data_IF_428029876809
#
_entry.id   IF_428029876809
#
_cell.length_a   1.000
_cell.length_b   1.000
_cell.length_c   1.000
_cell.angle_alpha   90.00
_cell.angle_beta   90.00
_cell.angle_gamma   90.00
#
_symmetry.space_group_name_H-M   'P 1'
#
loop_
_entity.id
_entity.type
_entity.pdbx_description
1 polymer ?
#
# COMPACT_ATOMS: atom_id res chain seq x y z
N UNK A 1 -24.28 -2.51 -1.02
CA UNK A 1 -23.13 -2.47 -1.61
C UNK A 1 -21.76 -2.57 -0.54
N UNK A 2 -22.04 -3.80 -0.17
CA UNK A 2 -21.05 -3.99 0.97
C UNK A 2 -20.07 -5.54 0.51
N UNK A 3 -20.28 -5.94 -0.59
CA UNK A 3 -19.45 -7.15 -1.15
C UNK A 3 -18.24 -6.95 -1.69
N UNK A 4 -17.59 -5.73 -1.99
CA UNK A 4 -16.40 -5.80 -2.90
C UNK A 4 -15.00 -5.98 -1.77
N UNK A 5 -15.69 -4.93 -0.54
CA UNK A 5 -13.87 -5.11 0.37
C UNK A 5 -14.15 -6.38 1.04
N UNK A 6 -15.36 -7.24 1.24
CA UNK A 6 -14.73 -8.42 1.70
C UNK A 6 -14.36 -9.48 0.40
N UNK A 7 -14.50 -9.12 -0.23
CA UNK A 7 -14.34 -10.40 -1.80
C UNK A 7 -12.93 -9.68 -2.36
N UNK A 8 -12.33 -8.86 -1.95
CA UNK A 8 -11.03 -8.16 -2.29
C UNK A 8 -10.08 -8.83 -0.89
N UNK A 9 -10.17 -8.99 0.02
CA UNK A 9 -9.90 -9.69 1.06
C UNK A 9 -9.89 -11.31 1.14
N UNK A 10 -10.69 -12.07 0.95
CA UNK A 10 -11.18 -13.31 -0.21
C UNK A 10 -9.92 -13.38 -1.06
N UNK A 11 -9.94 -12.89 -1.88
CA UNK A 11 -8.93 -12.61 -3.16
C UNK A 11 -7.74 -12.98 -2.99
N UNK A 12 -7.55 -12.44 -1.87
CA UNK A 12 -5.82 -11.99 -1.35
C UNK A 12 -5.17 -13.54 -0.92
N UNK A 13 -6.74 -13.98 -0.10
CA UNK A 13 -6.22 -14.74 0.91
C UNK A 13 -5.84 -15.93 0.94
N UNK A 14 -7.23 -16.17 -0.61
CA UNK A 14 -6.99 -17.20 -1.69
C UNK A 14 -5.07 -17.69 -2.50
N UNK A 15 -5.01 -16.29 -3.29
CA UNK A 15 -3.52 -16.20 -3.69
C UNK A 15 -2.56 -16.30 -2.71
N UNK A 16 -2.73 -15.81 -1.53
CA UNK A 16 -1.70 -16.39 -0.23
C UNK A 16 -1.53 -17.89 -0.17
N UNK A 17 -2.75 -18.46 -0.34
CA UNK A 17 -2.60 -20.03 0.01
C UNK A 17 -2.32 -21.01 -1.68
N UNK A 18 -2.28 -20.38 -2.79
CA UNK A 18 -2.02 -20.90 -3.91
C UNK A 18 -0.82 -20.49 -4.45
N UNK A 19 -0.43 -19.45 -4.54
CA UNK A 19 1.21 -19.09 -4.50
C UNK A 19 1.04 -18.12 -5.94
N UNK A 20 1.79 -17.48 -6.44
CA UNK A 20 2.32 -16.71 -7.48
C UNK A 20 2.97 -16.97 -8.74
N UNK A 21 2.70 -17.87 -9.10
CA UNK A 21 3.34 -18.67 -10.47
C UNK A 21 4.13 -17.89 -11.29
N UNK A 22 5.34 -17.42 -11.28
CA UNK A 22 5.89 -16.57 -12.37
C UNK A 22 5.74 -16.68 -13.97
N UNK A 23 4.95 -15.54 -14.04
CA UNK A 23 5.05 -15.69 -15.67
C UNK A 23 5.47 -14.28 -16.57
N UNK A 24 5.54 -14.53 -17.48
CA UNK A 24 6.70 -13.41 -18.62
C UNK A 24 7.42 -13.13 -18.29
N UNK A 25 7.94 -13.33 -17.39
CA UNK A 25 9.54 -12.55 -16.63
C UNK A 25 9.04 -11.46 -15.97
N UNK A 26 7.86 -11.55 -15.21
CA UNK A 26 7.82 -10.03 -14.40
C UNK A 26 7.24 -10.56 -13.20
N UNK A 27 8.02 -9.23 -12.42
CA UNK A 27 7.55 -9.49 -10.87
C UNK A 27 5.68 -9.03 -10.43
N UNK A 28 5.39 -10.10 -9.89
CA UNK A 28 3.93 -9.90 -9.37
C UNK A 28 3.95 -10.26 -8.53
N UNK A 29 3.16 -9.75 -7.55
CA UNK A 29 2.17 -9.19 -6.04
C UNK A 29 1.10 -9.63 -5.73
N UNK A 30 0.88 -10.14 -4.43
CA UNK A 30 -0.70 -10.29 -4.27
C UNK A 30 -0.78 -9.94 -2.92
N UNK A 31 -1.56 -8.86 -2.50
CA UNK A 31 -1.76 -8.37 -1.22
C UNK A 31 -2.30 -6.73 -1.29
N UNK A 32 -2.44 -5.75 -0.81
CA UNK A 32 -2.65 -4.19 -0.57
C UNK A 32 -1.89 -3.68 0.19
N UNK A 33 -1.54 -2.08 0.10
CA UNK A 33 -1.08 -1.47 0.75
C UNK A 33 -1.73 -0.05 1.07
N UNK A 34 -1.16 0.82 1.87
CA UNK A 34 -1.76 2.63 2.66
C UNK A 34 -0.75 3.13 2.05
N UNK A 35 -1.08 3.72 0.94
CA UNK A 35 0.04 4.80 0.53
C UNK A 35 -0.09 6.28 1.67
N UNK A 36 1.14 5.94 2.20
CA UNK A 36 1.23 7.82 2.83
C UNK A 36 0.96 8.07 3.48
N UNK A 37 -0.06 7.40 4.85
CA UNK A 37 -0.87 8.03 5.65
C UNK A 37 -0.58 8.97 6.85
N UNK A 38 -1.02 10.34 6.52
CA UNK A 38 -0.30 11.65 7.17
C UNK A 38 -0.67 11.38 8.17
N UNK A 39 -0.17 11.90 9.81
CA UNK A 39 -1.01 11.99 11.46
C UNK A 39 -0.67 13.68 11.08
N UNK A 40 -2.01 14.31 12.54
CA UNK A 40 -1.61 15.43 12.66
C UNK A 40 -0.33 15.62 13.63
N UNK A 41 0.36 14.97 13.74
CA UNK A 41 1.96 15.05 14.95
C UNK A 41 2.87 14.98 13.56
N UNK A 42 2.56 15.22 12.62
CA UNK A 42 3.78 15.28 11.68
C UNK A 42 4.10 14.33 10.87
N UNK A 43 3.95 12.85 11.70
CA UNK A 43 3.95 11.67 11.12
C UNK A 43 3.45 11.32 10.44
N UNK A 44 4.60 10.32 9.32
CA UNK A 44 3.27 9.35 7.82
C UNK A 44 3.89 8.23 8.17
N UNK A 45 3.07 7.55 7.91
CA UNK A 45 3.23 5.68 7.59
C UNK A 45 2.87 5.24 6.33
N UNK A 46 3.64 4.31 5.61
CA UNK A 46 3.06 3.33 4.44
C UNK A 46 3.41 1.77 5.02
N UNK A 47 1.93 1.34 4.30
CA UNK A 47 2.33 -0.50 4.57
C UNK A 47 2.45 -1.17 3.03
N UNK A 48 2.65 -1.83 2.98
CA UNK A 48 2.64 -3.16 2.24
C UNK A 48 2.26 -4.69 2.53
N UNK A 49 1.47 -4.83 2.43
CA UNK A 49 1.40 -6.09 3.08
C UNK A 49 0.76 -7.05 1.81
N UNK A 50 2.25 -7.76 1.23
CA UNK A 50 2.20 -8.97 0.39
C UNK A 50 2.53 -10.37 0.90
N UNK A 51 1.28 -11.01 1.38
CA UNK A 51 1.19 -12.21 1.52
C UNK A 51 2.14 -13.14 0.22
N UNK A 52 1.78 -13.17 -1.40
CA UNK A 52 2.29 -13.83 -1.77
C UNK A 52 3.30 -12.72 -3.05
N UNK A 53 4.38 -13.71 -3.28
CA UNK A 53 5.03 -12.92 -4.59
C UNK A 53 5.59 -14.14 -5.80
N UNK A 54 5.69 -13.90 -6.83
CA UNK A 54 6.58 -14.30 -7.70
C UNK A 54 7.71 -14.24 -7.42
N UNK A 55 8.68 -13.65 -6.37
CA UNK A 55 10.33 -13.40 -7.11
C UNK A 55 10.77 -13.68 -5.35
N UNK A 56 9.95 -14.57 -4.42
CA UNK A 56 10.16 -14.76 -3.36
C UNK A 56 9.12 -14.86 -2.56
N UNK A 57 9.61 -15.42 -1.10
CA UNK A 57 8.36 -14.95 -0.30
C UNK A 57 7.84 -14.31 0.08
N UNK A 58 6.19 -14.28 0.62
CA UNK A 58 5.59 -12.74 0.94
C UNK A 58 6.30 -12.24 1.73
N UNK A 59 6.02 -10.80 1.91
CA UNK A 59 6.55 -9.83 2.99
C UNK A 59 5.40 -9.13 3.48
N UNK A 60 5.65 -8.42 4.30
CA UNK A 60 5.25 -6.90 5.00
C UNK A 60 6.42 -5.80 5.29
N UNK A 61 5.98 -4.72 4.79
CA UNK A 61 6.51 -3.49 4.94
C UNK A 61 5.99 -2.26 5.65
N UNK A 62 6.44 -1.54 6.89
CA UNK A 62 5.71 -0.48 7.06
C UNK A 62 7.07 0.60 7.23
N UNK A 63 6.91 1.55 6.41
CA UNK A 63 7.82 2.80 6.29
C UNK A 63 7.15 3.86 6.89
N UNK A 64 8.01 4.62 8.02
CA UNK A 64 7.61 5.54 8.78
C UNK A 64 8.35 6.55 8.46
N UNK A 65 7.94 7.84 8.10
CA UNK A 65 8.45 8.95 8.36
C UNK A 65 7.82 9.97 9.60
N UNK A 66 9.13 10.31 10.34
CA UNK A 66 8.95 11.29 11.16
C UNK A 66 9.11 12.63 11.09
N UNK A 67 8.23 13.45 12.42
CA UNK A 67 8.21 14.65 12.18
C UNK A 67 9.50 15.65 12.10
N UNK A 68 10.85 15.29 11.81
CA UNK A 68 11.98 15.91 11.43
C UNK A 68 12.15 15.58 10.26
N UNK A 69 11.75 14.58 9.74
CA UNK A 69 11.48 14.08 8.12
C UNK A 69 12.00 13.06 7.74
N UNK A 70 12.79 12.35 8.96
CA UNK A 70 14.17 11.24 8.36
C UNK A 70 12.67 10.30 8.19
N UNK A 71 13.10 8.74 7.76
CA UNK A 71 12.65 7.85 7.13
C UNK A 71 13.37 6.64 7.69
N UNK A 72 12.27 5.59 8.08
CA UNK A 72 12.83 4.12 8.59
C UNK A 72 12.02 3.03 8.22
N UNK A 73 12.53 2.20 7.27
CA UNK A 73 11.58 1.21 6.74
C UNK A 73 11.88 -0.16 7.73
N UNK A 74 10.55 -0.88 8.15
CA UNK A 74 10.61 -1.85 8.73
C UNK A 74 10.00 -3.04 7.79
N UNK A 75 10.52 -4.49 7.88
CA UNK A 75 10.52 -4.97 6.62
C UNK A 75 10.31 -6.50 7.73
N UNK A 76 9.45 -7.57 7.47
CA UNK A 76 9.38 -9.08 8.18
C UNK A 76 10.11 -9.89 7.53
N UNK A 77 11.21 -9.80 6.26
CA UNK A 77 12.14 -10.34 5.74
C UNK A 77 13.67 -9.78 5.70
N UNK A 78 14.51 -10.69 5.69
CA UNK A 78 15.75 -9.82 5.40
C UNK A 78 15.90 -8.90 4.04
N UNK A 79 16.42 -7.73 4.23
CA UNK A 79 16.75 -7.08 2.70
C UNK A 79 16.75 -7.68 1.61
N UNK A 80 18.07 -8.52 2.10
CA UNK A 80 18.39 -9.10 0.71
C UNK A 80 17.45 -10.17 0.23
N UNK A 81 16.10 -10.63 0.59
CA UNK A 81 15.18 -11.28 0.32
C UNK A 81 13.49 -10.98 0.03
N UNK A 82 13.55 -9.55 0.41
CA UNK A 82 12.50 -8.38 -0.34
C UNK A 82 12.99 -7.82 -1.76
N UNK A 83 12.28 -7.28 -2.45
CA UNK A 83 12.01 -6.05 -3.30
C UNK A 83 13.51 -5.27 -3.15
N UNK A 84 14.38 -5.14 -1.54
CA UNK A 84 15.23 -4.07 -1.26
C UNK A 84 16.12 -3.99 -2.39
N UNK A 85 15.99 -4.10 -3.72
CA UNK A 85 16.69 -3.64 -4.65
C UNK A 85 16.34 -2.55 -5.25
N UNK A 86 14.96 -2.16 -4.65
CA UNK A 86 14.46 -1.08 -5.12
C UNK A 86 14.78 0.01 -4.32
N UNK A 87 14.85 -0.09 -3.10
CA UNK A 87 15.24 1.24 -1.91
C UNK A 87 15.96 2.32 -1.70
N UNK A 88 16.23 2.07 -2.98
CA UNK A 88 17.71 3.35 -3.25
C UNK A 88 17.88 4.39 -1.78
N UNK A 89 18.51 5.47 -1.68
CA UNK A 89 19.14 5.76 -0.81
C UNK A 89 18.52 6.03 0.53
N UNK A 90 17.25 5.80 0.83
CA UNK A 90 16.31 5.64 1.80
C UNK A 90 16.89 4.36 2.68
N UNK A 91 17.79 3.62 2.50
CA UNK A 91 18.92 2.64 2.81
C UNK A 91 19.36 2.63 4.22
N UNK A 92 19.61 4.18 4.69
CA UNK A 92 19.88 4.17 5.82
C UNK A 92 19.87 3.50 6.95
N UNK A 93 18.54 3.67 7.41
CA UNK A 93 17.78 2.15 8.46
C UNK A 93 16.57 1.45 8.12
N UNK A 94 17.59 0.36 7.25
CA UNK A 94 16.11 -0.61 6.59
C UNK A 94 16.65 -1.77 8.24
N UNK A 95 15.15 -2.42 8.24
CA UNK A 95 15.39 -3.13 9.67
C UNK A 95 14.74 -4.02 9.33
N UNK A 96 15.32 -5.38 9.80
CA UNK A 96 14.31 -6.49 9.87
C UNK A 96 13.42 -6.55 11.29
N UNK A 97 12.28 -6.37 11.09
CA UNK A 97 11.13 -6.72 12.15
C UNK A 97 10.14 -7.23 12.26
N UNK A 98 9.65 -8.10 13.57
CA UNK A 98 8.43 -8.83 13.34
C UNK A 98 7.07 -8.03 13.08
N UNK A 99 6.08 -7.94 11.74
CA UNK A 99 5.10 -7.14 11.62
C UNK A 99 4.30 -8.04 11.51
N UNK A 100 3.06 -7.52 12.21
CA UNK A 100 1.92 -8.20 11.86
C UNK A 100 0.74 -7.41 11.64
N UNK A 101 0.13 -7.59 10.47
CA UNK A 101 -0.87 -7.17 10.30
C UNK A 101 -2.36 -8.27 10.67
N UNK A 102 -3.37 -7.65 11.45
CA UNK A 102 -4.91 -7.95 11.61
C UNK A 102 -6.03 -7.24 11.66
N UNK A 103 -6.67 -7.94 10.81
CA UNK A 103 -8.23 -7.40 10.68
C UNK A 103 -8.75 -7.30 11.98
N UNK A 104 -9.37 -6.77 12.33
CA UNK A 104 -10.30 -5.86 13.64
C UNK A 104 -12.12 -5.89 13.06
N UNK A 105 -11.93 -5.66 11.87
CA UNK A 105 -13.77 -5.55 11.22
C UNK A 105 -13.74 -5.66 10.05
N UNK A 106 -14.70 -5.72 9.40
CA UNK A 106 -14.68 -6.21 7.72
C UNK A 106 -14.03 -4.73 6.71
N UNK A 107 -13.51 -3.44 7.22
CA UNK A 107 -12.76 -2.54 7.00
C UNK A 107 -12.03 -1.72 7.67
N UNK A 108 -11.60 -2.45 9.30
CA UNK A 108 -10.27 -1.53 9.91
C UNK A 108 -9.66 -3.12 10.25
N UNK A 109 -8.20 -2.48 10.45
CA UNK A 109 -6.95 -3.38 10.94
C UNK A 109 -6.27 -3.10 11.45
N UNK A 110 -5.61 -3.73 12.33
CA UNK A 110 -4.12 -3.04 13.06
C UNK A 110 -3.07 -3.72 12.58
N UNK A 111 -2.14 -2.84 12.47
CA UNK A 111 -0.48 -3.08 12.04
C UNK A 111 0.45 -3.17 13.35
N UNK A 112 1.02 -3.83 14.11
CA UNK A 112 2.17 -3.93 14.76
C UNK A 112 3.76 -4.25 14.25
N UNK A 113 4.31 -3.12 14.59
CA UNK A 113 5.93 -3.93 14.53
C UNK A 113 6.69 -3.76 15.38
N UNK A 114 7.22 -4.92 16.09
CA UNK A 114 7.78 -5.41 17.20
C UNK A 114 6.70 -4.38 18.31
N UNK A 115 7.69 -3.58 19.45
CA UNK A 115 7.36 -3.06 20.38
C UNK A 115 7.26 -1.58 20.24
N UNK A 116 7.49 -1.32 18.71
CA UNK A 116 7.96 0.00 18.36
C UNK A 116 6.41 0.59 18.45
N UNK A 117 6.09 0.01 17.16
CA UNK A 117 4.48 0.87 16.28
C UNK A 117 3.25 -0.10 16.62
N UNK A 118 2.14 0.44 16.76
CA UNK A 118 0.78 -0.07 16.80
C UNK A 118 -0.04 1.14 16.20
N UNK A 119 -0.65 0.72 14.95
CA UNK A 119 -1.58 1.52 13.71
C UNK A 119 -2.48 0.76 14.13
N UNK A 120 -3.37 1.30 14.66
CA UNK A 120 -4.88 1.17 13.80
C UNK A 120 -5.05 1.81 12.31
N UNK A 121 -5.61 1.07 11.63
CA UNK A 121 -6.50 1.71 10.43
C UNK A 121 -7.80 1.36 10.30
N UNK A 122 -8.93 2.27 10.08
CA UNK A 122 -10.28 2.05 9.48
C UNK A 122 -10.59 3.01 8.18
N UNK A 123 -10.22 1.65 7.12
CA UNK A 123 -10.74 2.12 5.73
C UNK A 123 -12.20 2.97 5.11
N UNK A 124 -11.48 4.06 5.29
CA UNK A 124 -12.98 5.31 4.91
C UNK A 124 -13.49 4.86 3.41
N UNK A 125 -14.68 4.84 3.28
CA UNK A 125 -15.90 4.83 2.01
C UNK A 125 -15.93 6.20 1.89
N UNK A 126 -15.11 6.77 0.84
CA UNK A 126 -15.30 8.34 0.67
C UNK A 126 -15.95 8.38 -0.60
N UNK A 127 -16.92 8.87 -0.67
CA UNK A 127 -17.94 8.96 -2.33
C UNK A 127 -17.33 9.60 -3.08
N UNK A 128 -16.12 10.16 -2.97
CA UNK A 128 -14.83 10.58 -3.90
C UNK A 128 -13.97 9.38 -4.43
N UNK A 129 -13.72 8.31 -3.67
CA UNK A 129 -13.07 7.40 -4.19
C UNK A 129 -14.46 6.51 -4.97
N UNK A 130 -15.11 6.14 -4.78
CA UNK A 130 -16.72 5.20 -5.68
C UNK A 130 -16.52 6.36 -6.47
N UNK A 131 -17.07 7.71 -6.97
CA UNK A 131 -16.97 7.86 -8.09
C UNK A 131 -15.89 7.90 -8.99
N UNK A 132 -14.40 7.92 -8.21
CA UNK A 132 -13.53 7.46 -9.55
C UNK A 132 -13.14 6.32 -9.67
N UNK A 133 -13.10 5.63 -8.74
CA UNK A 133 -13.34 3.95 -9.25
C UNK A 133 -14.10 3.68 -10.37
N UNK A 134 -15.52 4.49 -10.22
CA UNK A 134 -16.91 4.11 -11.32
C UNK A 134 -16.20 5.22 -12.43
N UNK A 135 -15.28 6.22 -12.21
CA UNK A 135 -15.11 6.70 -14.03
C UNK A 135 -13.96 6.12 -14.43
N UNK A 136 -12.65 5.07 -13.36
CA UNK A 136 -11.62 4.39 -13.64
C UNK A 136 -12.31 3.45 -14.67
N UNK A 137 -13.44 2.49 -13.97
CA UNK A 137 -13.87 1.34 -14.89
C UNK A 137 -14.75 1.52 -16.41
N UNK A 138 -15.01 3.00 -16.44
CA UNK A 138 -15.86 3.46 -17.55
C UNK A 138 -14.89 3.65 -18.73
N UNK A 139 -13.38 3.90 -18.36
CA UNK A 139 -12.13 5.03 -18.89
C UNK A 139 -11.54 3.12 -19.91
N UNK A 140 -11.38 3.54 -21.65
CA UNK A 140 -11.27 2.93 -22.27
C UNK A 140 -9.51 2.69 -22.20
N UNK A 141 -8.46 1.15 -21.71
CA UNK A 141 -6.97 1.26 -22.04
C UNK A 141 -6.44 1.91 -22.38
N UNK A 142 -6.81 3.04 -23.62
CA UNK A 142 -6.01 3.74 -24.27
C UNK A 142 -6.13 5.01 -23.85
N UNK A 143 -6.83 5.80 -23.02
CA UNK A 143 -6.78 7.21 -21.83
C UNK A 143 -6.09 6.81 -20.68
N UNK A 144 -5.75 5.58 -20.47
CA UNK A 144 -4.98 5.25 -19.46
C UNK A 144 -3.39 5.58 -19.60
N UNK A 145 -3.33 5.40 -20.93
CA UNK A 145 -1.96 5.92 -21.82
C UNK A 145 -1.87 6.73 -22.30
N UNK A 146 -2.37 8.21 -22.12
CA UNK A 146 -2.05 9.01 -22.73
C UNK A 146 -1.78 10.41 -20.96
N UNK A 147 -0.42 10.66 -21.11
CA UNK A 147 0.33 11.56 -20.50
C UNK A 147 -0.52 12.67 -19.93
N UNK A 148 -1.78 12.99 -20.86
CA UNK A 148 -2.16 14.39 -20.88
C UNK A 148 -3.30 13.99 -19.89
N UNK A 149 -4.29 13.08 -20.26
CA UNK A 149 -5.30 12.95 -19.65
C UNK A 149 -4.74 12.53 -18.27
N UNK A 150 -3.25 11.71 -17.84
CA UNK A 150 -2.90 11.29 -16.47
C UNK A 150 -2.87 12.82 -15.74
N UNK A 151 -1.97 13.81 -16.09
CA UNK A 151 -1.85 14.81 -16.10
C UNK A 151 -2.86 15.87 -15.61
N UNK A 152 -4.17 15.96 -16.55
CA UNK A 152 -4.95 16.08 -15.76
C UNK A 152 -6.02 15.86 -14.94
N UNK A 153 -5.71 14.27 -14.78
CA UNK A 153 -6.50 13.46 -13.80
C UNK A 153 -5.79 14.16 -12.51
N UNK A 154 -4.23 14.18 -12.04
CA UNK A 154 -3.51 14.21 -11.25
C UNK A 154 -3.46 15.99 -10.63
N UNK A 155 -4.30 16.94 -11.61
CA UNK A 155 -4.66 18.20 -10.83
C UNK A 155 -6.23 18.66 -10.00
N UNK A 156 -6.90 16.82 -10.50
CA UNK A 156 -8.05 16.96 -10.23
C UNK A 156 -8.38 16.29 -8.79
N UNK A 157 -7.26 15.19 -8.53
CA UNK A 157 -7.69 14.39 -7.36
C UNK A 157 -6.67 14.95 -6.82
N UNK A 158 -5.89 16.16 -6.30
CA UNK A 158 -4.95 16.06 -6.09
C UNK A 158 -5.88 17.46 -4.06
N UNK A 159 -6.28 18.10 -4.81
CA UNK A 159 -7.20 18.87 -4.24
C UNK A 159 -8.42 18.06 -3.38
N UNK A 160 -9.10 17.12 -3.89
CA UNK A 160 -9.99 16.01 -3.76
C UNK A 160 -9.44 15.10 -2.28
N UNK A 161 -8.68 14.63 -2.41
CA UNK A 161 -7.84 13.35 -1.57
C UNK A 161 -6.87 14.27 -0.48
N UNK A 162 -6.76 15.50 -0.24
CA UNK A 162 -5.82 15.96 0.80
C UNK A 162 -4.91 16.00 0.90
N UNK A 163 -3.97 15.58 -0.12
CA UNK A 163 -2.59 15.75 -1.11
C UNK A 163 -1.97 17.27 -1.40
N UNK A 164 -2.87 18.29 -1.43
CA UNK A 164 -2.42 19.77 -1.18
C UNK A 164 -1.84 20.07 -0.15
N UNK A 165 -0.75 20.05 0.27
CA UNK A 165 -0.27 21.33 1.15
C UNK A 165 1.51 21.92 0.10
N UNK A 166 0.82 22.85 -0.10
CA UNK A 166 1.37 24.11 -0.89
C UNK A 166 2.37 24.82 0.92
N UNK A 167 4.14 24.74 -0.17
CA UNK A 167 4.63 25.37 1.13
C UNK A 167 6.08 24.67 1.42
#
# INVERSE_FOLDING_TARGET
MERTDHDSRRAIDRRTEHGIAPDDGRERFAGYGVMGAPFASGHCLALRHFPASSVGDGYDSVWHRDPAGEWTIYSSVRPEASCARYFGSATEDARTADISVRWTGPAAFTVRVDDRLVWDLELGKSAATAAMTGLGRLMPSALWRSDAVLSMMGHVAGPALGSATSG
#
